data_IF_192791587442
#
_entry.id   IF_192791587442
#
_cell.length_a   1.000
_cell.length_b   1.000
_cell.length_c   1.000
_cell.angle_alpha   90.00
_cell.angle_beta   90.00
_cell.angle_gamma   90.00
#
_symmetry.space_group_name_H-M   'P 1'
#
loop_
_entity.id
_entity.type
_entity.pdbx_description
1 polymer ?
#
# COMPACT_ATOMS: atom_id res chain seq x y z
N UNK A 1 -8.16 16.44 -22.82
CA UNK A 1 -7.29 15.81 -22.81
C UNK A 1 -6.50 16.40 -23.09
N UNK A 2 -5.15 16.87 -22.94
CA UNK A 2 -4.14 17.33 -23.30
C UNK A 2 -2.99 16.97 -24.40
N UNK A 3 -3.26 16.91 -25.76
CA UNK A 3 -2.31 16.73 -27.07
C UNK A 3 -1.16 16.60 -26.46
N UNK A 4 -0.37 16.97 -25.44
CA UNK A 4 1.21 16.58 -24.82
C UNK A 4 1.27 15.24 -23.73
N UNK A 5 -0.14 14.50 -23.46
CA UNK A 5 0.38 13.44 -22.49
C UNK A 5 0.17 12.43 -23.76
N UNK A 6 0.42 12.49 -25.00
CA UNK A 6 -0.01 10.96 -26.20
C UNK A 6 1.38 11.72 -26.76
N UNK A 7 2.64 12.00 -26.55
CA UNK A 7 3.55 12.58 -27.75
C UNK A 7 4.38 11.55 -27.24
N UNK A 8 4.79 10.20 -27.53
CA UNK A 8 5.43 9.32 -27.90
C UNK A 8 7.25 9.82 -27.99
N UNK A 9 7.09 11.14 -28.57
CA UNK A 9 8.89 11.39 -29.06
C UNK A 9 9.03 12.74 -27.97
N UNK A 10 8.18 13.14 -27.14
CA UNK A 10 8.35 13.74 -25.99
C UNK A 10 9.15 12.89 -25.15
N UNK A 11 8.14 12.09 -24.70
CA UNK A 11 8.34 10.86 -23.39
C UNK A 11 9.85 10.26 -24.32
N UNK A 12 10.48 10.21 -25.48
CA UNK A 12 11.69 9.62 -25.95
C UNK A 12 12.45 10.67 -25.58
N UNK A 13 12.85 11.91 -25.87
CA UNK A 13 13.32 13.36 -25.23
C UNK A 13 13.72 13.09 -23.77
N UNK A 14 13.04 12.65 -22.67
CA UNK A 14 13.11 12.59 -21.94
C UNK A 14 13.70 11.89 -20.77
N UNK A 15 14.57 12.80 -20.26
CA UNK A 15 15.51 11.81 -18.72
C UNK A 15 14.84 11.42 -18.02
N UNK A 16 13.59 12.19 -17.81
CA UNK A 16 12.79 12.11 -16.83
C UNK A 16 11.70 11.11 -17.05
N UNK A 17 12.54 9.65 -15.95
CA UNK A 17 11.52 8.30 -15.88
C UNK A 17 9.92 8.64 -15.03
N UNK A 18 10.36 9.77 -14.42
CA UNK A 18 8.67 9.68 -13.71
C UNK A 18 7.61 10.10 -14.73
N UNK A 19 7.76 10.52 -15.92
CA UNK A 19 6.81 10.78 -16.94
C UNK A 19 6.11 9.93 -17.06
N UNK A 20 6.57 8.58 -17.45
CA UNK A 20 6.10 6.93 -17.58
C UNK A 20 5.25 6.56 -16.76
N UNK A 21 5.57 6.61 -15.33
CA UNK A 21 4.67 6.07 -14.70
C UNK A 21 3.32 6.89 -14.73
N UNK A 22 2.24 6.42 -13.54
CA UNK A 22 0.66 6.84 -13.27
C UNK A 22 1.27 8.21 -12.93
N UNK A 23 0.06 9.09 -13.66
CA UNK A 23 -0.30 10.32 -13.23
C UNK A 23 -1.47 10.83 -11.65
N UNK A 24 -2.12 9.66 -12.62
CA UNK A 24 -3.54 10.11 -11.40
C UNK A 24 -4.33 8.67 -10.85
N UNK A 25 -3.61 8.74 -9.67
CA UNK A 25 -4.04 7.27 -8.97
C UNK A 25 -4.73 7.36 -7.66
N UNK A 26 -5.64 6.14 -7.96
CA UNK A 26 -6.42 6.32 -6.86
C UNK A 26 -6.25 4.98 -5.61
N UNK A 27 -5.62 5.26 -4.95
CA UNK A 27 -5.55 4.09 -3.81
C UNK A 27 -6.96 3.86 -3.11
N UNK A 28 -7.13 2.59 -3.15
CA UNK A 28 -8.17 1.65 -2.38
C UNK A 28 -7.81 1.42 -0.74
N UNK A 29 -6.73 0.99 -0.40
CA UNK A 29 -6.40 1.05 0.70
C UNK A 29 -5.49 2.25 1.01
N UNK A 30 -5.31 2.11 2.68
CA UNK A 30 -4.39 2.74 3.11
C UNK A 30 -2.52 2.92 2.75
N UNK A 31 -2.29 1.74 2.72
CA UNK A 31 -0.62 1.71 2.66
C UNK A 31 0.06 2.00 1.28
N UNK A 32 -0.53 2.36 -0.05
CA UNK A 32 -0.11 2.96 -1.05
C UNK A 32 -0.41 4.54 -0.97
N UNK A 33 -1.48 4.86 -0.39
CA UNK A 33 -1.50 6.13 0.00
C UNK A 33 -0.46 6.79 1.03
N UNK A 34 -0.24 6.19 2.36
CA UNK A 34 1.21 6.31 3.05
C UNK A 34 2.26 6.60 2.41
N UNK A 35 2.78 5.30 1.34
CA UNK A 35 4.09 5.22 1.05
C UNK A 35 4.18 6.23 -0.04
N UNK A 36 2.96 6.46 -1.65
CA UNK A 36 3.04 7.38 -2.22
C UNK A 36 4.09 9.26 -1.13
N UNK A 37 2.96 9.30 -0.02
CA UNK A 37 3.26 10.49 0.67
C UNK A 37 4.58 10.58 1.10
N UNK A 38 5.68 10.10 1.47
CA UNK A 38 6.72 9.32 1.84
C UNK A 38 7.82 9.59 0.67
N UNK A 39 7.40 8.80 -0.21
CA UNK A 39 8.05 9.23 -1.63
C UNK A 39 7.92 10.81 -2.28
N UNK A 40 7.24 11.45 -1.53
CA UNK A 40 6.65 12.72 -2.40
C UNK A 40 5.97 12.91 -3.76
N UNK A 41 5.50 11.77 -3.68
CA UNK A 41 4.52 11.79 -5.05
C UNK A 41 2.97 11.93 -4.75
N UNK A 42 2.73 12.52 -3.57
CA UNK A 42 0.86 12.90 -3.34
C UNK A 42 0.51 13.49 -4.12
N UNK A 43 0.79 14.48 -5.12
CA UNK A 43 0.49 14.92 -6.22
C UNK A 43 -0.26 14.09 -7.05
N UNK A 44 0.04 13.02 -7.26
CA UNK A 44 -0.70 11.82 -8.07
C UNK A 44 -1.89 11.22 -7.73
N UNK A 45 -2.10 11.62 -6.57
CA UNK A 45 -3.26 10.88 -5.58
C UNK A 45 -4.24 11.05 -5.59
N UNK A 46 -4.99 11.51 -6.65
CA UNK A 46 -6.30 11.65 -7.03
C UNK A 46 -7.87 11.49 -6.10
N UNK A 47 -7.25 10.43 -5.58
CA UNK A 47 -9.00 9.11 -4.36
C UNK A 47 -8.10 8.40 -3.66
N UNK A 48 -8.72 8.21 -2.81
CA UNK A 48 -8.09 7.17 -1.73
C UNK A 48 -8.98 6.64 -0.86
N UNK A 49 -8.72 5.68 0.09
CA UNK A 49 -9.58 5.22 0.94
C UNK A 49 -10.30 6.20 1.89
N UNK A 50 -11.40 5.65 2.34
CA UNK A 50 -11.98 6.07 3.82
C UNK A 50 -11.37 5.96 4.94
N UNK A 51 -10.77 4.88 5.20
CA UNK A 51 -10.09 4.76 6.21
C UNK A 51 -8.91 4.86 6.29
N UNK A 52 -8.14 5.48 5.52
CA UNK A 52 -7.03 5.90 5.23
C UNK A 52 -6.26 7.06 6.85
N UNK A 53 -5.26 6.81 7.44
CA UNK A 53 -5.68 7.77 8.43
C UNK A 53 -3.80 7.84 8.21
N UNK A 54 -2.65 7.77 7.54
CA UNK A 54 -1.70 8.36 7.62
C UNK A 54 -1.19 8.82 5.86
N UNK A 55 -1.01 10.29 5.88
CA UNK A 55 -0.67 10.96 6.98
C UNK A 55 -1.79 11.47 6.93
N UNK A 56 -2.46 12.41 8.07
CA UNK A 56 -3.47 13.08 8.31
C UNK A 56 -4.32 14.21 7.51
N UNK A 57 -3.52 14.74 7.04
CA UNK A 57 -3.42 15.59 5.71
C UNK A 57 -4.05 15.00 4.58
N UNK A 58 -3.76 13.80 4.10
CA UNK A 58 -4.28 13.16 3.05
C UNK A 58 -6.06 12.87 3.09
N UNK A 59 -6.80 13.16 5.00
CA UNK A 59 -7.89 13.06 4.86
C UNK A 59 -8.74 14.13 4.26
N UNK A 60 -7.90 15.61 4.44
CA UNK A 60 -8.30 16.96 3.82
C UNK A 60 -7.87 16.97 2.64
N UNK A 61 -7.33 16.81 2.25
CA UNK A 61 -6.54 16.73 0.48
C UNK A 61 -7.55 16.01 -0.36
N UNK A 62 -8.04 14.90 -0.43
CA UNK A 62 -8.30 14.11 -1.24
C UNK A 62 -9.99 13.04 -0.86
N UNK A 63 -10.09 13.48 -1.91
CA UNK A 63 -11.52 12.43 -1.76
C UNK A 63 -11.67 10.92 -1.23
N UNK A 64 -12.36 11.01 -0.89
CA UNK A 64 -12.88 9.60 0.27
C UNK A 64 -13.64 9.04 -1.09
N UNK A 65 -13.18 7.79 -2.06
CA UNK A 65 -13.47 6.90 -3.08
C UNK A 65 -14.10 5.37 -2.86
N UNK A 66 -13.25 5.09 -1.50
CA UNK A 66 -13.49 3.62 -0.77
C UNK A 66 -13.67 3.12 0.67
N UNK A 67 -14.39 2.19 0.85
CA UNK A 67 -14.24 1.79 2.44
C UNK A 67 -13.61 -0.04 1.63
N UNK A 68 -12.85 -0.40 2.76
CA UNK A 68 -12.20 -1.93 2.28
C UNK A 68 -12.62 -2.62 1.12
N UNK A 69 -14.17 -3.16 1.45
CA UNK A 69 -14.73 -4.11 0.76
C UNK A 69 -16.33 -3.30 -0.27
N UNK A 70 -15.62 -2.14 -0.26
CA UNK A 70 -16.59 -1.41 -1.21
C UNK A 70 -16.07 0.07 -2.13
N UNK A 71 -16.32 0.27 -3.10
CA UNK A 71 -15.83 1.14 -3.67
C UNK A 71 -17.38 2.24 -4.64
N UNK A 72 -16.42 3.46 -4.34
CA UNK A 72 -17.92 4.26 -5.25
C UNK A 72 -17.40 4.52 -6.60
N UNK A 73 -17.50 3.15 -7.40
CA UNK A 73 -17.26 3.13 -8.89
C UNK A 73 -17.14 4.39 -9.95
N UNK A 74 -18.59 5.25 -9.61
CA UNK A 74 -18.63 6.36 -10.70
C UNK A 74 -17.74 7.22 -10.14
N UNK A 75 -17.59 7.34 -8.63
CA UNK A 75 -16.60 8.67 -8.25
C UNK A 75 -15.62 8.32 -8.73
N UNK A 76 -15.15 7.07 -8.73
CA UNK A 76 -13.30 6.65 -9.28
C UNK A 76 -13.39 6.70 -11.19
N UNK A 77 -14.01 6.69 -11.79
CA UNK A 77 -14.50 6.60 -12.69
C UNK A 77 -14.08 8.54 -13.49
N UNK A 78 -15.16 9.11 -12.70
CA UNK A 78 -15.07 10.65 -12.65
C UNK A 78 -14.06 11.45 -12.09
N UNK A 79 -12.90 10.97 -11.68
CA UNK A 79 -11.70 11.50 -10.86
C UNK A 79 -10.66 10.95 -12.43
N UNK A 80 -11.00 10.42 -13.44
CA UNK A 80 -10.54 9.45 -14.42
C UNK A 80 -8.76 9.27 -13.99
N UNK A 81 -8.87 8.36 -13.38
CA UNK A 81 -7.66 7.71 -12.93
C UNK A 81 -6.99 7.17 -14.04
N UNK A 82 -5.37 6.98 -13.96
CA UNK A 82 -4.51 6.09 -15.49
C UNK A 82 -4.24 5.18 -14.64
N UNK A 83 -4.52 4.85 -13.37
CA UNK A 83 -3.99 3.62 -12.25
C UNK A 83 -5.23 3.61 -10.99
N UNK A 84 -5.51 2.50 -10.54
CA UNK A 84 -5.70 2.13 -9.62
C UNK A 84 -5.25 1.34 -8.93
N UNK A 85 -5.23 1.64 -7.67
CA UNK A 85 -4.33 0.52 -6.38
C UNK A 85 -5.03 0.28 -4.96
N UNK A 86 -4.84 -1.31 -5.19
CA UNK A 86 -5.70 -2.12 -4.58
C UNK A 86 -4.80 -3.00 -3.34
N UNK A 87 -5.47 -3.46 -2.78
CA UNK A 87 -4.93 -5.28 -2.15
C UNK A 87 -5.99 -6.44 -2.05
N UNK A 88 -5.54 -7.69 -1.83
CA UNK A 88 -5.84 -8.88 -2.17
C UNK A 88 -7.19 -9.10 -2.57
N UNK A 89 -7.46 -10.39 -2.60
CA UNK A 89 -8.75 -10.88 -3.22
C UNK A 89 -10.30 -10.48 -3.04
N UNK A 90 -9.99 -9.71 -1.79
CA UNK A 90 -11.38 -8.88 -1.35
C UNK A 90 -11.61 -8.13 -1.94
N UNK A 91 -10.88 -7.06 -3.31
CA UNK A 91 -11.14 -6.85 -3.76
C UNK A 91 -11.10 -6.71 -5.31
N UNK A 92 -11.49 -7.91 -5.53
CA UNK A 92 -11.11 -9.02 -6.51
C UNK A 92 -12.65 -8.45 -7.58
N UNK A 93 -13.75 -8.25 -7.11
CA UNK A 93 -14.90 -8.05 -7.48
C UNK A 93 -15.06 -5.97 -7.82
N UNK A 94 -14.41 -5.50 -7.32
CA UNK A 94 -13.86 -3.98 -7.85
C UNK A 94 -13.03 -4.02 -8.37
N UNK A 95 -12.03 -4.53 -8.52
CA UNK A 95 -11.17 -4.53 -9.64
C UNK A 95 -11.55 -5.29 -11.17
N UNK A 96 -12.61 -6.15 -11.23
CA UNK A 96 -13.21 -6.66 -11.71
C UNK A 96 -14.04 -5.32 -13.18
N UNK A 97 -14.72 -4.64 -12.09
CA UNK A 97 -15.80 -3.73 -12.70
C UNK A 97 -14.69 -2.49 -12.78
N UNK A 98 -13.82 -2.20 -12.53
CA UNK A 98 -12.99 -1.09 -12.77
C UNK A 98 -12.14 -1.66 -14.32
N UNK A 99 -11.49 -2.84 -14.22
CA UNK A 99 -11.03 -3.28 -15.50
C UNK A 99 -12.43 -3.27 -16.56
N UNK A 100 -13.22 -4.07 -16.47
CA UNK A 100 -14.49 -3.75 -17.66
C UNK A 100 -14.42 -2.07 -18.05
N UNK A 101 -14.33 -1.16 -17.44
CA UNK A 101 -14.47 0.20 -17.32
C UNK A 101 -13.40 0.96 -17.82
N UNK A 102 -12.22 0.36 -18.33
CA UNK A 102 -10.99 0.21 -19.33
C UNK A 102 -9.55 1.17 -18.20
N UNK A 103 -9.99 0.35 -16.72
CA UNK A 103 -8.95 1.35 -16.15
C UNK A 103 -8.22 0.65 -15.80
N UNK A 104 -6.70 0.72 -15.83
CA UNK A 104 -5.32 -0.07 -15.11
C UNK A 104 -5.51 -0.35 -13.96
N UNK A 105 -5.65 -1.21 -13.07
CA UNK A 105 -5.86 -1.70 -11.96
C UNK A 105 -4.76 -2.22 -11.55
N UNK A 106 -4.15 -2.38 -10.48
CA UNK A 106 -2.81 -3.00 -10.02
C UNK A 106 -3.30 -3.18 -8.88
N UNK A 107 -3.47 -4.88 -8.08
CA UNK A 107 -3.88 -5.34 -6.75
C UNK A 107 -2.32 -6.10 -6.12
N UNK A 108 -1.88 -6.08 -5.44
CA UNK A 108 -0.69 -6.26 -4.47
C UNK A 108 -1.88 -7.14 -3.18
N UNK A 109 -0.80 -8.17 -2.83
CA UNK A 109 -1.33 -9.06 -1.65
C UNK A 109 -0.38 -9.56 -1.09
N UNK A 110 0.11 -8.29 -0.25
CA UNK A 110 1.21 -8.85 0.79
C UNK A 110 1.05 -9.36 1.94
N UNK A 111 1.49 -10.75 1.94
CA UNK A 111 1.39 -11.22 3.27
C UNK A 111 2.13 -11.40 4.09
N UNK A 112 3.48 -11.29 3.95
CA UNK A 112 4.69 -11.05 4.86
C UNK A 112 5.31 -9.93 4.88
N UNK A 113 6.14 -9.52 5.65
CA UNK A 113 6.88 -8.31 5.79
C UNK A 113 7.58 -8.19 4.89
N UNK A 114 8.47 -9.24 3.95
CA UNK A 114 9.47 -9.00 3.12
C UNK A 114 8.47 -8.62 1.28
N UNK A 115 6.91 -9.24 1.69
CA UNK A 115 6.23 -8.78 0.52
C UNK A 115 5.80 -7.10 0.64
N UNK A 116 5.67 -7.22 1.77
CA UNK A 116 5.41 -5.56 2.20
C UNK A 116 6.51 -4.89 1.09
N UNK A 117 7.66 -5.22 1.90
CA UNK A 117 8.98 -4.44 1.13
C UNK A 117 9.48 -4.71 -0.06
N UNK A 118 8.56 -5.63 -1.05
CA UNK A 118 8.34 -5.56 -2.43
C UNK A 118 7.06 -5.05 -2.84
N UNK A 119 6.02 -5.05 -2.64
CA UNK A 119 5.16 -3.96 -2.67
C UNK A 119 5.90 -2.55 -2.65
N UNK A 120 6.22 -1.84 -1.69
CA UNK A 120 6.86 -0.75 -1.47
C UNK A 120 8.12 -0.15 -2.61
N UNK A 121 8.55 -1.49 -3.12
CA UNK A 121 9.77 -1.01 -4.31
C UNK A 121 9.10 -0.75 -5.65
N UNK A 122 8.27 -1.86 -5.80
CA UNK A 122 7.58 -1.85 -6.88
C UNK A 122 6.87 -0.46 -7.59
N UNK A 123 5.93 0.31 -5.91
CA UNK A 123 5.15 1.12 -5.96
C UNK A 123 5.95 2.34 -6.32
N UNK A 124 7.48 2.34 -5.81
CA UNK A 124 8.25 3.39 -5.70
C UNK A 124 8.78 3.22 -7.52
N UNK A 125 9.44 1.90 -7.94
CA UNK A 125 9.58 1.73 -9.61
C UNK A 125 8.18 2.71 -10.33
N UNK A 126 6.63 2.23 -9.75
CA UNK A 126 6.15 2.56 -11.15
C UNK A 126 5.77 4.47 -10.96
N UNK A 127 6.11 4.87 -10.11
CA UNK A 127 6.10 6.46 -9.91
C UNK A 127 7.46 6.81 -10.39
N UNK A 128 8.83 6.37 -10.39
CA UNK A 128 10.27 7.11 -11.15
C UNK A 128 11.10 7.21 -9.62
N UNK A 129 10.41 6.89 -8.58
CA UNK A 129 11.15 6.80 -7.26
C UNK A 129 11.80 5.85 -6.55
N UNK A 130 12.49 5.47 -7.15
CA UNK A 130 13.37 3.88 -6.85
C UNK A 130 14.19 4.06 -5.62
N UNK A 131 15.24 5.05 -5.98
CA UNK A 131 16.45 5.41 -5.27
C UNK A 131 15.52 6.05 -3.71
N UNK A 132 14.53 7.06 -4.16
CA UNK A 132 13.98 7.66 -2.98
C UNK A 132 13.34 6.28 -1.85
N UNK A 133 12.70 4.98 -2.58
CA UNK A 133 11.55 4.56 -2.37
C UNK A 133 13.08 3.37 -1.15
N UNK A 134 14.19 2.71 -2.17
CA UNK A 134 14.84 1.89 -1.30
C UNK A 134 15.57 2.56 -0.61
N UNK A 135 15.99 4.26 -0.10
CA UNK A 135 16.80 4.58 0.96
C UNK A 135 15.58 4.54 1.98
N UNK A 136 14.43 4.86 1.84
CA UNK A 136 13.42 4.65 3.07
C UNK A 136 13.04 3.39 3.26
N UNK A 137 12.87 2.19 2.74
CA UNK A 137 12.97 0.75 2.87
C UNK A 137 14.53 0.43 3.73
N UNK A 138 15.76 0.82 3.41
CA UNK A 138 16.79 0.26 4.31
C UNK A 138 16.46 0.85 5.81
N UNK A 139 15.95 2.88 5.74
CA UNK A 139 16.01 3.34 7.14
C UNK A 139 15.16 1.99 7.82
N UNK A 140 13.77 1.72 6.99
CA UNK A 140 12.96 0.94 7.78
C UNK A 140 13.57 -0.40 8.35
N UNK A 141 14.38 -1.50 7.38
CA UNK A 141 14.85 -2.35 7.72
C UNK A 141 15.90 -2.16 8.80
N UNK A 142 16.59 -1.50 9.14
CA UNK A 142 17.85 -1.12 10.00
C UNK A 142 16.64 -0.68 11.33
N UNK A 143 15.78 -0.13 11.38
CA UNK A 143 14.83 0.11 12.53
C UNK A 143 14.59 -1.68 13.39
N UNK A 144 13.94 -2.16 12.15
CA UNK A 144 13.11 -3.80 12.38
C UNK A 144 14.77 -4.44 12.46
N UNK A 145 15.74 -4.72 11.94
CA UNK A 145 17.08 -5.14 13.16
C UNK A 145 17.69 -4.54 14.37
N UNK A 146 17.25 -3.10 14.81
CA UNK A 146 17.47 -3.13 15.94
C UNK A 146 16.04 -3.03 17.18
N UNK A 147 15.14 -3.30 16.66
CA UNK A 147 13.92 -4.24 17.42
C UNK A 147 13.98 -5.58 17.55
N UNK A 148 14.23 -5.96 16.70
CA UNK A 148 14.74 -7.57 16.75
C UNK A 148 16.22 -8.10 17.37
N UNK A 149 16.91 -7.00 17.56
CA UNK A 149 18.53 -7.23 18.54
C UNK A 149 17.86 -7.03 19.62
N UNK A 150 17.20 -5.98 20.06
CA UNK A 150 16.20 -5.37 21.03
C UNK A 150 15.63 -6.25 22.42
N UNK A 151 14.92 -6.89 21.10
CA UNK A 151 14.25 -8.10 21.27
C UNK A 151 14.42 -9.20 21.88
N UNK A 152 15.99 -10.02 21.14
CA UNK A 152 16.92 -10.86 21.93
C UNK A 152 17.91 -10.96 23.02
N UNK A 153 17.49 -9.77 24.01
CA UNK A 153 18.14 -9.71 25.51
C UNK A 153 16.45 -9.76 26.39
N UNK A 154 15.25 -9.98 25.51
CA UNK A 154 14.03 -10.30 26.59
C UNK A 154 14.76 -11.71 27.33
N UNK A 155 14.29 -11.82 28.44
CA UNK A 155 14.35 -13.00 29.71
C UNK A 155 13.17 -13.80 29.21
N UNK A 156 11.89 -13.44 29.09
CA UNK A 156 11.20 -14.23 28.29
C UNK A 156 10.41 -13.67 27.03
N UNK A 157 9.75 -14.68 25.99
CA UNK A 157 8.87 -14.15 25.18
C UNK A 157 7.69 -14.03 25.42
N UNK A 158 6.85 -12.71 25.99
CA UNK A 158 5.72 -12.77 25.89
C UNK A 158 4.22 -13.44 24.83
N UNK A 159 3.78 -14.02 25.69
CA UNK A 159 2.30 -14.66 24.58
C UNK A 159 1.56 -13.37 24.17
N UNK A 160 1.41 -13.46 22.76
CA UNK A 160 0.31 -11.88 22.63
C UNK A 160 -0.66 -12.69 21.71
N UNK A 161 -1.73 -11.51 22.13
CA UNK A 161 -2.96 -11.79 21.44
C UNK A 161 -3.49 -10.54 20.61
N UNK A 162 -3.76 -10.32 19.34
CA UNK A 162 -3.99 -9.30 18.29
C UNK A 162 -4.89 -9.66 18.07
N UNK A 163 -5.83 -8.11 18.07
CA UNK A 163 -7.20 -8.30 17.70
C UNK A 163 -7.32 -7.63 16.75
N UNK A 164 -7.73 -8.26 15.44
CA UNK A 164 -7.99 -7.33 14.42
C UNK A 164 -9.24 -6.62 14.68
N UNK A 165 -10.33 -7.55 14.38
CA UNK A 165 -11.47 -7.37 14.88
C UNK A 165 -12.72 -7.83 15.66
N UNK A 166 -13.58 -7.68 16.69
CA UNK A 166 -14.11 -8.69 18.00
C UNK A 166 -15.48 -8.98 17.80
N UNK A 167 -16.36 -8.63 16.60
CA UNK A 167 -17.66 -10.20 16.34
C UNK A 167 -17.64 -9.83 14.19
N UNK A 168 -17.51 -11.22 14.14
CA UNK A 168 -16.31 -12.17 14.49
C UNK A 168 -15.32 -11.95 15.49
N UNK A 169 -14.40 -12.46 16.11
CA UNK A 169 -12.94 -12.44 16.58
C UNK A 169 -11.55 -13.13 15.60
N UNK A 170 -11.25 -11.84 14.97
CA UNK A 170 -10.10 -11.78 13.84
C UNK A 170 -9.14 -11.93 14.36
N UNK A 171 -8.31 -12.28 14.17
CA UNK A 171 -6.64 -12.05 14.32
C UNK A 171 -5.99 -11.74 13.35
N UNK A 172 -4.72 -11.41 13.66
CA UNK A 172 -3.95 -10.52 12.53
C UNK A 172 -3.34 -11.84 11.11
N UNK A 173 -3.39 -11.15 10.35
CA UNK A 173 -2.28 -12.26 9.22
C UNK A 173 -1.34 -11.89 9.45
N UNK A 174 -0.08 -12.84 8.08
CA UNK A 174 1.22 -13.47 8.73
C UNK A 174 1.77 -12.55 8.46
N UNK A 175 1.70 -11.54 8.15
CA UNK A 175 2.96 -10.37 8.48
C UNK A 175 2.73 -9.53 9.94
N UNK A 176 1.49 -9.91 10.89
CA UNK A 176 1.27 -9.22 12.00
C UNK A 176 2.02 -10.14 12.83
N UNK A 177 2.38 -11.10 12.78
CA UNK A 177 2.81 -12.83 13.51
C UNK A 177 4.22 -12.30 13.37
N UNK A 178 4.42 -12.01 12.20
CA UNK A 178 5.98 -11.05 12.11
C UNK A 178 6.51 -10.64 12.62
N UNK A 179 5.76 -9.71 12.74
CA UNK A 179 5.98 -8.07 13.41
C UNK A 179 6.14 -8.55 14.58
N UNK A 180 5.37 -9.30 15.12
CA UNK A 180 5.43 -9.59 16.97
C UNK A 180 6.21 -10.77 17.10
N UNK A 181 6.99 -11.38 16.01
CA UNK A 181 8.33 -12.09 16.49
C UNK A 181 9.60 -11.26 16.44
N UNK A 182 9.44 -10.24 15.32
CA UNK A 182 10.46 -9.09 15.59
C UNK A 182 10.93 -8.71 17.05
N UNK A 183 9.30 -8.66 17.15
CA UNK A 183 8.99 -7.53 18.76
C UNK A 183 9.69 -8.20 19.71
N UNK A 184 9.98 -9.84 19.61
CA UNK A 184 9.86 -10.61 20.61
C UNK A 184 8.91 -11.43 21.36
N UNK A 185 7.75 -10.87 20.79
CA UNK A 185 6.85 -11.42 21.49
C UNK A 185 6.11 -12.73 20.58
N UNK A 186 5.33 -13.77 21.44
CA UNK A 186 5.03 -15.14 20.48
C UNK A 186 3.32 -14.88 20.24
N UNK A 187 3.04 -14.72 18.83
CA UNK A 187 1.57 -15.08 18.64
C UNK A 187 0.94 -15.72 19.68
N UNK A 188 -0.32 -15.90 20.04
CA UNK A 188 -1.58 -16.65 20.45
C UNK A 188 -2.33 -17.77 19.11
N UNK A 189 -1.94 -17.22 18.27
CA UNK A 189 -2.59 -17.98 16.52
C UNK A 189 -1.87 -17.88 15.42
N UNK A 190 -0.69 -18.22 15.29
CA UNK A 190 -0.02 -18.39 14.28
C UNK A 190 -0.61 -19.40 13.28
N UNK A 191 -1.47 -20.22 13.41
CA UNK A 191 -1.67 -21.33 12.37
C UNK A 191 -2.77 -20.27 12.04
N UNK A 192 -3.53 -19.46 12.42
CA UNK A 192 -4.87 -18.70 11.99
C UNK A 192 -4.49 -17.16 11.08
N UNK A 193 -3.36 -16.60 11.81
CA UNK A 193 -2.50 -16.33 10.74
C UNK A 193 -1.99 -15.98 9.80
N UNK A 194 -1.25 -17.72 9.65
CA UNK A 194 -0.78 -18.29 8.55
C UNK A 194 -1.59 -18.80 7.38
N UNK A 195 -3.06 -18.92 7.74
CA UNK A 195 -4.22 -18.94 6.33
C UNK A 195 -5.25 -18.12 5.81
N UNK A 196 -4.80 -16.76 6.60
CA UNK A 196 -5.20 -14.99 6.21
C UNK A 196 -4.69 -14.75 5.24
#
# INVERSE_FOLDING_TARGET
MSEKANDWRALAASEDTSAYGPQRIVCLTEEPTEWLYLLGEERRIVGISGYTVRPPRAREEKPKVSAFLSAKIDKIVELRPDCVIGFSDLQADIASQLVRLGLQVTIFNQRSVAEIFSMMYQLAAMVGQEARGLALMQAMQNRLLAISQAAATLKRRPRVYFEEWYDPHISGIAWVSEVLGIAGGDDCFPELAAKA
#
